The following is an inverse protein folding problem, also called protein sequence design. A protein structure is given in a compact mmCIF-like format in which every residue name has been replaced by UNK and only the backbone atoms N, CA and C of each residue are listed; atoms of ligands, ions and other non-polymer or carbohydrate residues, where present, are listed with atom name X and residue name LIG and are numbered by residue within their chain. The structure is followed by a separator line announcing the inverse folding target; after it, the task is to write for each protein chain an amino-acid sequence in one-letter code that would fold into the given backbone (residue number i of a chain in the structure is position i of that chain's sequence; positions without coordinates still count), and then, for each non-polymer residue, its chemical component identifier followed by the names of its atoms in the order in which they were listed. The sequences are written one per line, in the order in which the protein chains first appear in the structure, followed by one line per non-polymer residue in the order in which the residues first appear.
data_IF_941378933714
#
_entry.id   IF_941378933714
#
_cell.length_a   1.000
_cell.length_b   1.000
_cell.length_c   1.000
_cell.angle_alpha   90.00
_cell.angle_beta   90.00
_cell.angle_gamma   90.00
#
_symmetry.space_group_name_H-M   'P 1'
#
loop_
_entity.id
_entity.type
_entity.pdbx_description
1 polymer ?
#
# COMPACT_ATOMS: atom_id res chain seq x y z
N UNK A 1 8.61 9.40 -2.03
CA UNK A 1 9.32 8.40 -1.56
C UNK A 1 9.88 9.36 -0.43
N UNK A 2 10.57 8.70 0.72
CA UNK A 2 11.31 9.00 1.24
C UNK A 2 12.94 8.50 1.36
N UNK A 3 13.65 9.76 1.40
CA UNK A 3 14.88 9.52 1.18
C UNK A 3 15.73 8.30 1.94
N UNK A 4 15.28 8.17 2.80
CA UNK A 4 15.64 7.14 3.99
C UNK A 4 14.99 5.61 3.34
N UNK A 5 13.50 5.68 2.70
CA UNK A 5 13.34 4.51 1.84
C UNK A 5 14.04 4.20 0.42
N UNK A 6 14.76 5.26 -0.23
CA UNK A 6 15.14 5.05 -1.68
C UNK A 6 16.65 4.49 -1.03
N UNK A 7 17.68 5.07 -0.03
CA UNK A 7 18.37 4.58 0.65
C UNK A 7 18.48 3.33 0.86
N UNK A 8 17.53 2.61 2.06
CA UNK A 8 17.45 1.03 2.03
C UNK A 8 17.17 0.03 1.23
N UNK A 9 16.37 0.83 -0.06
CA UNK A 9 16.66 -0.18 -1.36
C UNK A 9 18.15 -0.26 -2.08
N UNK A 10 18.76 1.06 -2.14
CA UNK A 10 20.11 0.38 -2.68
C UNK A 10 20.77 0.12 -2.02
N UNK A 11 20.72 0.02 -0.38
CA UNK A 11 21.84 -1.10 0.43
C UNK A 11 21.48 -2.43 0.23
N UNK A 12 20.13 -2.96 0.29
CA UNK A 12 19.69 -4.07 -0.42
C UNK A 12 20.06 -4.72 -1.58
N UNK A 13 20.32 -3.72 -2.57
CA UNK A 13 20.97 -3.97 -3.55
C UNK A 13 22.07 -4.40 -3.86
N UNK A 14 22.76 -4.00 -2.87
CA UNK A 14 24.55 -3.75 -3.07
C UNK A 14 24.86 -5.40 -2.00
N UNK A 15 24.30 -5.48 -1.03
CA UNK A 15 24.47 -7.16 -0.52
C UNK A 15 23.92 -8.45 -1.36
N UNK A 16 22.58 -8.34 -2.09
CA UNK A 16 22.48 -9.04 -2.62
C UNK A 16 23.42 -9.54 -3.90
N UNK A 17 23.87 -8.51 -4.42
CA UNK A 17 25.23 -8.64 -5.61
C UNK A 17 26.10 -9.13 -4.84
N UNK A 18 26.85 -8.88 -3.87
CA UNK A 18 28.08 -9.11 -3.01
C UNK A 18 27.76 -11.08 -2.66
N UNK A 19 26.28 -11.32 -2.12
CA UNK A 19 26.10 -12.78 -1.97
C UNK A 19 26.37 -13.34 -3.72
N UNK A 20 25.31 -12.87 -4.61
CA UNK A 20 25.45 -13.75 -5.76
C UNK A 20 27.31 -13.96 -6.25
N UNK A 21 27.74 -12.72 -6.40
CA UNK A 21 29.26 -12.82 -6.76
C UNK A 21 30.17 -13.67 -5.79
N UNK A 22 30.23 -14.04 -4.77
CA UNK A 22 30.67 -14.22 -3.67
C UNK A 22 30.15 -15.86 -3.82
N UNK A 23 28.81 -16.54 -3.99
CA UNK A 23 28.76 -17.77 -3.98
C UNK A 23 29.16 -18.31 -6.00
N UNK A 24 28.86 -17.19 -6.47
CA UNK A 24 29.41 -17.50 -7.60
C UNK A 24 31.08 -18.21 -7.75
N UNK A 25 31.87 -17.91 -6.94
CA UNK A 25 33.49 -17.72 -6.45
C UNK A 25 33.29 -18.92 -5.71
N UNK A 26 32.84 -19.17 -4.98
CA UNK A 26 32.68 -20.45 -4.12
C UNK A 26 32.60 -21.98 -4.77
N UNK A 27 31.19 -21.83 -5.65
CA UNK A 27 31.20 -22.79 -7.11
C UNK A 27 32.05 -23.14 -7.59
N UNK A 28 32.64 -21.96 -8.17
CA UNK A 28 33.62 -22.47 -8.72
C UNK A 28 34.82 -23.07 -8.61
N UNK A 29 35.06 -22.68 -7.17
CA UNK A 29 36.23 -23.29 -6.58
C UNK A 29 36.01 -24.99 -6.07
N UNK A 30 34.80 -24.92 -5.20
CA UNK A 30 34.44 -26.10 -5.08
C UNK A 30 33.79 -27.29 -5.44
N UNK A 31 33.15 -26.51 -7.35
CA UNK A 31 32.40 -27.59 -7.62
C UNK A 31 32.28 -27.30 -9.23
N UNK A 32 33.46 -27.53 -9.73
CA UNK A 32 34.37 -26.72 -11.28
C UNK A 32 33.69 -27.99 -12.32
N UNK A 33 33.13 -29.30 -11.52
CA UNK A 33 32.26 -30.07 -12.79
C UNK A 33 30.97 -29.31 -13.03
N UNK A 34 29.79 -28.63 -12.46
CA UNK A 34 28.35 -28.18 -12.45
C UNK A 34 28.71 -27.19 -13.08
N UNK A 35 30.14 -26.43 -13.80
CA UNK A 35 29.85 -25.84 -14.85
C UNK A 35 30.60 -25.92 -16.51
N UNK A 36 30.18 -27.40 -16.39
CA UNK A 36 30.54 -27.86 -17.14
C UNK A 36 31.75 -28.56 -18.25
N UNK A 37 32.56 -27.90 -17.43
CA UNK A 37 34.73 -27.25 -17.33
C UNK A 37 35.57 -28.71 -17.10
N UNK A 38 35.05 -29.48 -17.64
CA UNK A 38 35.85 -31.54 -17.77
C UNK A 38 37.33 -31.07 -18.20
N UNK A 39 38.26 -31.09 -16.56
CA UNK A 39 39.78 -30.91 -17.29
C UNK A 39 39.90 -32.52 -18.03
N UNK A 40 39.94 -32.51 -19.65
CA UNK A 40 40.61 -33.49 -20.03
C UNK A 40 41.95 -33.50 -19.75
N UNK A 41 42.35 -34.99 -18.82
CA UNK A 41 42.94 -35.08 -18.04
C UNK A 41 43.81 -36.02 -19.72
N UNK A 42 44.89 -35.78 -20.50
CA UNK A 42 45.56 -36.69 -21.09
C UNK A 42 46.30 -37.75 -20.28
N UNK A 43 45.74 -38.83 -20.30
CA UNK A 43 46.43 -39.90 -19.99
C UNK A 43 46.65 -41.04 -21.18
N UNK A 44 47.67 -40.65 -21.78
CA UNK A 44 48.16 -41.37 -23.29
C UNK A 44 48.48 -42.61 -22.27
N UNK A 45 47.79 -43.61 -22.58
CA UNK A 45 48.61 -45.23 -22.12
C UNK A 45 49.28 -45.94 -23.52
N UNK A 46 50.62 -45.41 -23.08
CA UNK A 46 51.45 -45.95 -23.96
C UNK A 46 51.44 -47.99 -24.30
N UNK A 47 52.35 -47.99 -25.30
CA UNK A 47 51.92 -49.26 -25.92
C UNK A 47 52.78 -50.73 -24.92
N UNK A 48 52.39 -51.85 -25.11
CA UNK A 48 53.37 -52.97 -25.01
C UNK A 48 52.83 -53.97 -25.60
N UNK A 49 53.67 -53.95 -26.79
CA UNK A 49 54.06 -54.69 -27.58
C UNK A 49 54.23 -56.59 -26.68
N UNK A 50 54.02 -57.71 -27.14
CA UNK A 50 54.12 -59.00 -26.73
C UNK A 50 54.04 -59.49 -28.07
N UNK A 51 55.32 -60.17 -28.11
CA UNK A 51 55.68 -61.14 -28.62
C UNK A 51 55.21 -62.02 -29.70
N UNK A 52 55.59 -61.70 -30.80
CA UNK A 52 55.13 -62.90 -32.02
C UNK A 52 56.02 -64.11 -30.98
N UNK A 53 54.99 -65.44 -30.98
CA UNK A 53 55.15 -66.49 -31.50
C UNK A 53 54.71 -66.93 -32.49
N UNK A 54 55.21 -68.06 -33.60
CA UNK A 54 54.92 -68.21 -34.95
C UNK A 54 54.03 -69.21 -34.29
N UNK A 55 52.74 -69.22 -34.47
CA UNK A 55 51.25 -70.22 -34.74
C UNK A 55 52.04 -70.70 -36.12
N UNK A 56 51.82 -72.14 -35.77
CA UNK A 56 51.67 -73.12 -36.97
C UNK A 56 50.40 -73.23 -37.44
N UNK A 57 49.62 -72.61 -38.28
CA UNK A 57 48.62 -72.69 -38.67
C UNK A 57 48.37 -74.04 -39.39
N UNK A 58 47.51 -74.90 -38.51
CA UNK A 58 47.08 -76.06 -39.16
C UNK A 58 46.14 -76.04 -40.19
N UNK A 59 46.48 -76.84 -41.76
CA UNK A 59 46.28 -77.39 -42.69
C UNK A 59 44.62 -77.44 -42.19
N UNK A 60 44.00 -76.61 -42.30
CA UNK A 60 42.27 -76.67 -41.96
C UNK A 60 41.61 -76.89 -43.41
N UNK A 61 41.52 -78.06 -43.93
CA UNK A 61 40.58 -78.92 -45.26
C UNK A 61 39.30 -78.54 -44.20
N UNK A 62 38.73 -77.34 -44.81
CA UNK A 62 37.40 -77.01 -44.15
C UNK A 62 36.30 -77.21 -45.64
N UNK A 63 35.40 -77.77 -45.65
CA UNK A 63 34.30 -78.80 -46.75
C UNK A 63 33.42 -77.02 -46.60
N UNK A 64 33.52 -77.06 -48.30
CA UNK A 64 32.67 -75.53 -48.51
C UNK A 64 31.41 -75.49 -48.15
N UNK A 65 30.20 -76.75 -47.59
CA UNK A 65 29.61 -76.52 -46.59
C UNK A 65 29.90 -75.69 -45.35
N UNK A 66 30.58 -76.17 -44.64
CA UNK A 66 31.05 -75.86 -43.05
C UNK A 66 31.84 -74.02 -43.25
N UNK A 67 32.22 -74.36 -44.54
CA UNK A 67 32.57 -72.67 -44.49
C UNK A 67 31.50 -71.85 -45.06
N UNK A 68 30.46 -72.13 -45.34
CA UNK A 68 29.55 -71.45 -45.81
C UNK A 68 28.18 -71.08 -44.56
N UNK A 69 28.19 -72.30 -43.98
CA UNK A 69 27.66 -72.11 -42.21
C UNK A 69 28.10 -71.30 -41.40
N UNK A 70 29.83 -71.33 -41.50
CA UNK A 70 30.02 -70.66 -40.58
C UNK A 70 30.10 -68.74 -41.00
N UNK A 71 29.95 -68.60 -42.24
CA UNK A 71 30.08 -67.55 -43.02
C UNK A 71 28.45 -67.14 -42.79
N UNK A 72 27.09 -67.98 -42.66
CA UNK A 72 25.98 -67.69 -42.24
C UNK A 72 26.03 -67.39 -40.79
N UNK A 73 26.65 -68.28 -39.95
CA UNK A 73 26.45 -68.07 -38.54
C UNK A 73 27.10 -66.63 -38.35
N UNK A 74 28.05 -65.91 -39.02
CA UNK A 74 28.81 -64.81 -38.96
C UNK A 74 28.30 -63.60 -39.02
N UNK A 75 27.25 -63.51 -39.89
CA UNK A 75 26.29 -62.79 -40.59
C UNK A 75 25.10 -62.77 -39.64
N UNK A 76 24.72 -64.33 -39.32
CA UNK A 76 23.62 -64.05 -38.01
C UNK A 76 23.93 -63.76 -36.93
N UNK A 77 24.79 -63.64 -36.63
CA UNK A 77 25.69 -63.35 -35.14
C UNK A 77 25.90 -61.40 -35.17
N UNK A 78 26.33 -61.05 -36.38
CA UNK A 78 26.47 -59.52 -36.20
C UNK A 78 25.10 -58.88 -36.69
N UNK A 79 24.02 -59.63 -37.56
CA UNK A 79 22.83 -58.75 -37.68
C UNK A 79 21.89 -58.63 -35.70
N UNK A 80 22.26 -60.12 -35.07
CA UNK A 80 21.94 -60.23 -33.84
C UNK A 80 22.22 -59.18 -32.64
N UNK A 81 23.75 -58.50 -32.71
CA UNK A 81 24.37 -57.73 -32.36
C UNK A 81 24.08 -56.46 -32.71
N UNK A 82 23.51 -55.88 -34.16
CA UNK A 82 23.53 -54.88 -34.21
C UNK A 82 21.40 -54.74 -34.02
N UNK A 83 21.01 -55.30 -34.03
CA UNK A 83 19.50 -55.38 -33.48
C UNK A 83 19.68 -55.66 -31.90
N UNK A 84 20.52 -55.97 -30.74
CA UNK A 84 20.75 -55.89 -29.57
C UNK A 84 20.69 -54.32 -29.29
N UNK A 85 22.19 -54.20 -30.15
CA UNK A 85 22.59 -52.48 -29.86
C UNK A 85 21.27 -51.91 -30.04
N UNK A 86 20.60 -51.83 -31.13
CA UNK A 86 18.95 -51.18 -31.21
C UNK A 86 18.08 -51.06 -30.02
N UNK A 87 17.85 -52.06 -29.52
CA UNK A 87 17.00 -52.64 -28.55
C UNK A 87 17.26 -52.11 -27.59
N UNK A 88 18.47 -52.27 -26.92
CA UNK A 88 19.21 -51.55 -26.24
C UNK A 88 18.94 -49.66 -26.29
N UNK A 89 19.43 -49.49 -27.38
CA UNK A 89 19.04 -47.66 -27.64
C UNK A 89 17.99 -47.71 -27.48
N UNK A 90 16.93 -48.05 -28.39
CA UNK A 90 15.35 -47.96 -27.80
C UNK A 90 15.15 -47.74 -26.18
N UNK A 91 15.43 -48.77 -25.67
CA UNK A 91 15.27 -49.26 -23.99
C UNK A 91 15.85 -47.52 -23.05
N UNK A 92 16.65 -47.41 -23.60
CA UNK A 92 17.40 -46.29 -23.13
C UNK A 92 16.52 -45.12 -22.98
N UNK A 93 16.64 -44.80 -24.46
CA UNK A 93 15.08 -43.69 -25.09
C UNK A 93 14.20 -43.47 -24.27
N UNK A 94 13.55 -44.79 -23.84
CA UNK A 94 12.45 -45.07 -23.58
C UNK A 94 12.41 -44.69 -21.80
N UNK A 95 13.37 -45.19 -21.12
CA UNK A 95 13.43 -44.90 -19.90
C UNK A 95 13.65 -43.30 -19.65
N UNK A 96 14.67 -42.96 -20.32
CA UNK A 96 15.21 -41.24 -20.39
C UNK A 96 13.97 -40.19 -20.30
N UNK A 97 12.97 -40.88 -21.52
CA UNK A 97 11.55 -40.38 -21.85
C UNK A 97 10.74 -40.13 -20.31
N UNK A 98 10.57 -41.54 -20.07
CA UNK A 98 9.83 -41.99 -18.93
C UNK A 98 10.53 -41.28 -17.24
N UNK A 99 11.73 -40.76 -16.96
CA UNK A 99 12.16 -40.04 -16.05
C UNK A 99 11.79 -38.78 -16.48
N UNK A 100 12.23 -38.29 -17.70
CA UNK A 100 11.78 -36.81 -17.91
C UNK A 100 9.93 -36.59 -17.25
N UNK A 101 9.28 -37.59 -17.85
CA UNK A 101 7.25 -37.62 -18.11
C UNK A 101 7.56 -37.29 -16.08
N UNK A 102 8.10 -38.11 -15.56
CA UNK A 102 8.28 -38.26 -13.96
C UNK A 102 8.48 -37.06 -13.37
N UNK A 103 9.48 -36.45 -13.66
CA UNK A 103 10.46 -35.29 -13.17
C UNK A 103 9.37 -33.79 -13.59
N UNK A 104 8.36 -34.01 -14.39
CA UNK A 104 7.24 -33.11 -14.93
C UNK A 104 6.06 -32.98 -14.27
N UNK A 105 5.82 -34.31 -13.55
CA UNK A 105 4.55 -34.72 -12.79
C UNK A 105 5.08 -34.32 -11.17
N UNK A 106 6.34 -34.68 -11.17
CA UNK A 106 7.00 -34.14 -9.57
C UNK A 106 7.01 -32.57 -9.45
N UNK A 107 7.34 -31.85 -10.35
CA UNK A 107 7.17 -30.39 -10.35
C UNK A 107 5.77 -30.02 -10.41
N UNK A 108 5.33 -30.66 -11.25
CA UNK A 108 3.36 -30.13 -10.92
C UNK A 108 3.05 -30.52 -9.43
N UNK A 109 3.32 -31.91 -8.96
CA UNK A 109 2.82 -32.09 -7.95
C UNK A 109 3.14 -31.38 -6.86
N UNK A 110 4.47 -30.83 -6.75
CA UNK A 110 4.69 -29.99 -6.20
C UNK A 110 4.67 -28.31 -5.74
N UNK A 111 4.55 -27.98 -7.05
CA UNK A 111 3.59 -26.94 -7.77
C UNK A 111 2.28 -26.37 -7.10
N UNK A 112 1.33 -27.37 -7.28
CA UNK A 112 0.17 -27.43 -7.04
C UNK A 112 -0.51 -26.80 -5.65
N UNK A 113 -0.02 -27.67 -4.33
CA UNK A 113 0.26 -27.21 -2.93
C UNK A 113 0.79 -25.46 -2.65
N UNK A 114 1.89 -25.43 -3.66
CA UNK A 114 2.22 -23.66 -3.15
C UNK A 114 1.13 -22.79 -4.03
N UNK A 115 0.84 -22.86 -5.15
CA UNK A 115 -0.15 -22.58 -5.61
C UNK A 115 -1.36 -22.35 -4.26
N UNK A 116 -1.72 -23.39 -3.93
CA UNK A 116 -2.94 -23.31 -3.14
C UNK A 116 -2.79 -22.17 -1.88
N UNK A 117 -1.82 -22.76 -1.22
CA UNK A 117 -1.29 -22.22 -0.58
C UNK A 117 -1.20 -20.46 -0.63
N UNK A 118 -0.69 -20.22 -1.33
CA UNK A 118 -0.71 -18.45 -2.21
C UNK A 118 -2.39 -18.33 -2.71
N UNK A 119 -3.55 -18.92 -2.77
CA UNK A 119 -4.86 -18.61 -2.71
C UNK A 119 -5.35 -18.49 -1.60
N UNK A 120 -5.05 -19.38 -0.55
CA UNK A 120 -5.44 -19.52 1.09
C UNK A 120 -4.72 -17.78 1.49
N UNK A 121 -3.59 -18.03 1.18
CA UNK A 121 -2.99 -16.28 1.75
C UNK A 121 -3.70 -14.98 0.87
N UNK A 122 -3.91 -15.45 -0.23
CA UNK A 122 -4.46 -14.09 -0.78
C UNK A 122 -6.18 -14.28 -0.52
N UNK A 123 -7.51 -15.33 -0.48
CA UNK A 123 -8.20 -15.04 0.30
C UNK A 123 -8.09 -14.92 1.71
N UNK A 124 -7.13 -15.04 2.63
CA UNK A 124 -6.84 -14.46 3.96
C UNK A 124 -6.63 -12.13 4.06
N UNK A 125 -6.01 -12.16 3.17
CA UNK A 125 -5.80 -10.60 2.86
C UNK A 125 -6.69 -10.41 2.37
N UNK A 126 -7.37 -10.80 1.42
CA UNK A 126 -8.98 -9.81 1.17
C UNK A 126 -9.76 -9.69 2.26
N UNK A 127 -9.88 -10.90 3.15
CA UNK A 127 -10.54 -10.77 4.47
C UNK A 127 -10.69 -9.41 5.06
N UNK A 128 -9.09 -9.60 5.38
CA UNK A 128 -8.90 -8.65 6.71
C UNK A 128 -9.20 -6.90 5.64
N UNK A 129 -8.51 -6.83 4.02
CA UNK A 129 -9.12 -5.24 3.55
C UNK A 129 -10.40 -5.31 3.75
N UNK A 130 -11.57 -6.51 3.54
CA UNK A 130 -12.78 -6.30 3.98
C UNK A 130 -13.53 -5.86 4.88
N UNK A 131 -12.47 -6.31 5.70
CA UNK A 131 -12.90 -5.82 7.16
C UNK A 131 -12.83 -4.52 7.69
N UNK A 132 -11.45 -4.17 7.17
CA UNK A 132 -10.91 -2.89 7.51
C UNK A 132 -12.02 -1.66 6.57
N UNK A 133 -12.19 -2.48 5.67
CA UNK A 133 -13.37 -1.27 4.38
C UNK A 133 -14.39 -0.92 5.43
N UNK A 134 -14.58 -2.17 6.10
CA UNK A 134 -16.49 -2.04 6.54
C UNK A 134 -15.88 -0.96 8.34
N UNK A 135 -14.87 -1.12 8.33
CA UNK A 135 -14.26 -0.24 10.01
C UNK A 135 -14.16 1.30 9.01
N UNK A 136 -13.83 1.38 8.04
CA UNK A 136 -13.78 2.68 7.21
C UNK A 136 -14.72 3.15 6.88
N UNK A 137 -15.73 2.83 6.72
CA UNK A 137 -17.29 2.92 6.47
C UNK A 137 -17.84 3.35 7.62
N UNK A 138 -17.78 2.70 8.43
CA UNK A 138 -18.28 2.93 10.15
C UNK A 138 -17.81 4.45 10.56
N UNK A 139 -16.75 4.40 10.50
CA UNK A 139 -15.91 5.56 11.35
C UNK A 139 -16.38 6.73 10.30
N UNK A 140 -16.25 6.47 8.85
CA UNK A 140 -16.92 7.89 7.70
C UNK A 140 -18.56 7.84 8.08
N UNK A 141 -19.21 7.43 8.44
CA UNK A 141 -20.04 7.67 9.39
C UNK A 141 -20.64 8.63 10.30
N UNK A 142 -19.85 7.68 11.36
CA UNK A 142 -19.82 8.86 12.63
C UNK A 142 -19.05 9.45 12.28
N UNK A 143 -18.03 10.01 11.69
CA UNK A 143 -17.55 11.81 11.46
C UNK A 143 -18.68 12.31 10.66
N UNK A 144 -19.76 12.17 9.50
CA UNK A 144 -20.85 12.44 9.54
C UNK A 144 -21.72 12.98 10.54
N UNK A 145 -22.20 12.15 11.04
CA UNK A 145 -23.48 12.50 12.21
C UNK A 145 -22.56 13.47 13.05
N UNK A 146 -21.35 13.13 13.42
CA UNK A 146 -20.56 14.06 14.53
C UNK A 146 -20.64 15.65 14.22
N UNK A 147 -19.77 15.81 12.88
CA UNK A 147 -20.08 17.13 11.75
C UNK A 147 -21.68 17.56 12.29
N UNK A 148 -22.44 16.51 11.68
CA UNK A 148 -23.93 17.87 11.61
C UNK A 148 -24.27 17.96 13.21
N UNK A 149 -23.66 17.12 14.53
CA UNK A 149 -24.51 17.64 15.57
C UNK A 149 -23.28 18.23 16.15
N UNK A 150 -21.92 18.58 15.41
CA UNK A 150 -21.34 19.71 16.00
C UNK A 150 -21.88 20.99 15.56
N UNK A 151 -22.42 20.87 14.38
CA UNK A 151 -23.02 22.22 13.45
C UNK A 151 -24.09 22.66 14.06
N UNK A 152 -25.25 21.65 14.40
CA UNK A 152 -26.39 22.00 14.73
C UNK A 152 -26.40 22.56 16.57
N UNK A 153 -25.21 21.88 17.43
CA UNK A 153 -24.79 22.60 18.50
C UNK A 153 -24.55 24.03 18.46
N UNK A 154 -23.60 24.63 17.52
CA UNK A 154 -23.41 25.70 16.72
C UNK A 154 -24.07 27.01 17.31
N UNK A 155 -25.43 26.57 15.71
CA UNK A 155 -25.86 27.22 15.54
C UNK A 155 -26.97 27.53 17.04
N UNK A 156 -27.18 26.48 17.38
CA UNK A 156 -28.29 26.78 18.53
C UNK A 156 -27.52 27.64 19.54
N UNK A 157 -25.85 27.44 19.61
CA UNK A 157 -24.88 28.04 20.90
C UNK A 157 -25.35 29.64 20.79
N UNK A 158 -24.76 30.09 18.87
CA UNK A 158 -24.70 31.32 18.35
C UNK A 158 -25.92 32.20 18.37
N UNK A 159 -27.30 31.30 18.27
CA UNK A 159 -29.09 31.92 18.74
C UNK A 159 -28.84 32.21 20.34
N UNK A 160 -28.26 31.72 21.04
CA UNK A 160 -28.62 31.41 22.65
C UNK A 160 -27.33 32.62 22.80
N UNK A 161 -26.27 32.63 22.34
CA UNK A 161 -25.62 34.11 22.71
C UNK A 161 -26.51 35.68 22.31
N UNK A 162 -26.32 35.11 21.11
CA UNK A 162 -27.42 36.37 20.41
C UNK A 162 -28.33 36.90 20.83
N UNK A 163 -29.11 36.29 21.83
CA UNK A 163 -30.43 36.34 22.50
C UNK A 163 -30.45 36.77 23.35
N UNK A 164 -29.16 36.44 24.82
CA UNK A 164 -28.10 36.87 25.52
C UNK A 164 -27.91 38.22 25.58
N UNK A 165 -27.12 38.52 24.63
CA UNK A 165 -26.87 39.79 24.12
C UNK A 165 -27.61 41.11 24.15
N UNK A 166 -28.94 40.54 23.62
CA UNK A 166 -30.02 41.38 22.98
C UNK A 166 -30.53 41.85 24.43
N UNK A 167 -30.68 40.75 25.46
CA UNK A 167 -31.34 40.85 26.78
C UNK A 167 -30.59 41.72 27.54
N UNK A 168 -28.79 41.26 27.37
CA UNK A 168 -28.05 42.54 28.38
C UNK A 168 -28.18 43.37 28.02
N UNK A 169 -28.04 44.11 26.80
CA UNK A 169 -27.75 45.16 26.08
C UNK A 169 -28.88 45.99 26.71
N UNK A 170 -30.36 45.28 26.63
CA UNK A 170 -31.45 46.17 26.91
C UNK A 170 -31.70 46.38 28.28
N UNK A 171 -31.06 45.35 29.08
CA UNK A 171 -30.94 45.39 30.50
C UNK A 171 -29.97 46.80 30.72
N UNK A 172 -28.91 46.74 30.48
CA UNK A 172 -27.89 47.70 30.70
C UNK A 172 -28.54 49.16 30.02
N UNK A 173 -29.61 49.25 29.25
CA UNK A 173 -29.77 50.33 28.55
C UNK A 173 -31.07 50.87 29.39
N UNK A 174 -31.75 49.90 30.22
CA UNK A 174 -32.96 50.25 31.19
C UNK A 174 -32.62 50.60 32.63
N UNK A 175 -30.82 49.93 32.98
CA UNK A 175 -30.19 51.25 34.31
C UNK A 175 -29.66 51.90 34.17
N UNK A 176 -29.19 52.26 33.13
CA UNK A 176 -28.79 53.60 32.85
C UNK A 176 -30.15 54.70 32.53
N UNK A 177 -31.31 53.93 31.81
CA UNK A 177 -32.25 55.24 31.67
C UNK A 177 -32.54 55.68 33.40
N UNK A 178 -32.64 54.28 34.14
CA UNK A 178 -32.83 54.64 35.85
C UNK A 178 -31.89 55.90 36.73
N UNK A 179 -30.49 55.42 36.01
CA UNK A 179 -29.40 56.41 36.73
C UNK A 179 -29.34 58.17 36.04
N UNK A 180 -30.54 58.32 34.68
CA UNK A 180 -30.05 59.65 34.42
C UNK A 180 -31.59 60.23 35.09
N UNK A 181 -32.45 58.83 35.34
CA UNK A 181 -34.18 59.57 35.81
C UNK A 181 -33.70 60.26 37.21
N UNK A 182 -32.61 60.04 38.17
CA UNK A 182 -32.05 60.46 39.15
C UNK A 182 -31.18 61.13 38.89
N UNK A 183 -30.72 62.00 37.85
CA UNK A 183 -29.31 62.69 37.44
C UNK A 183 -29.89 63.99 37.25
N UNK A 184 -28.94 65.00 37.06
CA UNK A 184 -29.51 66.15 37.11
C UNK A 184 -29.48 66.56 35.03
N UNK A 185 -30.53 66.98 34.80
CA UNK A 185 -30.70 66.82 33.20
C UNK A 185 -30.12 67.64 32.57
N UNK A 186 -29.06 68.24 32.58
CA UNK A 186 -27.79 69.07 32.24
C UNK A 186 -26.68 68.22 32.15
N UNK A 187 -26.11 67.86 32.73
CA UNK A 187 -25.32 66.20 33.06
C UNK A 187 -25.42 65.46 31.55
N UNK A 188 -27.10 64.92 31.86
CA UNK A 188 -27.68 63.96 31.20
C UNK A 188 -27.51 64.23 29.81
N UNK A 189 -27.87 65.45 29.20
CA UNK A 189 -28.13 65.99 27.95
C UNK A 189 -26.24 66.12 27.46
N UNK A 190 -24.95 66.26 28.23
CA UNK A 190 -23.58 66.15 28.04
C UNK A 190 -23.36 64.71 27.42
N UNK A 191 -23.78 64.21 28.33
CA UNK A 191 -23.48 62.28 28.00
C UNK A 191 -23.99 62.11 26.96
N UNK A 192 -25.52 62.51 26.30
CA UNK A 192 -26.05 61.25 25.77
C UNK A 192 -25.85 61.79 23.85
N UNK A 193 -25.03 63.34 24.43
CA UNK A 193 -24.57 64.13 22.86
C UNK A 193 -23.60 63.07 22.65
N UNK A 194 -22.67 62.30 23.65
CA UNK A 194 -21.57 61.56 23.24
C UNK A 194 -21.76 60.29 22.68
N UNK A 195 -23.22 59.50 23.09
CA UNK A 195 -23.36 58.33 22.88
C UNK A 195 -24.30 58.27 21.59
N UNK A 196 -23.71 56.79 21.29
CA UNK A 196 -25.14 56.75 19.89
C UNK A 196 -26.47 56.77 19.78
N UNK A 197 -26.82 57.60 19.09
CA UNK A 197 -28.19 58.10 18.49
C UNK A 197 -29.22 57.27 19.03
N UNK A 198 -29.19 55.90 18.59
CA UNK A 198 -29.82 54.38 18.61
C UNK A 198 -30.08 54.17 20.09
N UNK A 199 -28.94 54.48 20.85
CA UNK A 199 -28.85 53.51 22.49
C UNK A 199 -29.55 55.35 23.29
N UNK A 200 -29.23 55.96 22.89
CA UNK A 200 -29.75 57.24 23.57
C UNK A 200 -31.04 57.43 23.17
N UNK A 201 -31.93 57.37 22.08
CA UNK A 201 -32.64 57.23 21.86
C UNK A 201 -33.83 55.92 22.45
N UNK A 202 -33.40 54.93 22.88
CA UNK A 202 -33.55 53.93 23.76
C UNK A 202 -33.76 54.45 25.04
N UNK A 203 -32.99 55.22 25.41
CA UNK A 203 -32.20 55.48 27.09
C UNK A 203 -33.48 55.80 27.32
N UNK A 204 -34.00 57.43 26.49
CA UNK A 204 -34.86 58.30 26.90
C UNK A 204 -35.86 58.13 26.45
N UNK A 205 -36.54 56.84 25.74
CA UNK A 205 -37.87 56.35 25.91
C UNK A 205 -38.41 55.35 26.94
N UNK A 206 -36.84 54.99 27.93
CA UNK A 206 -36.91 54.67 29.00
C UNK A 206 -36.78 55.04 30.36
N UNK A 207 -36.46 55.86 30.01
CA UNK A 207 -37.13 57.37 31.17
C UNK A 207 -38.06 58.01 31.54
N UNK A 208 -38.48 58.52 32.77
CA UNK A 208 -39.74 59.42 32.58
C UNK A 208 -39.97 60.39 31.82
N UNK A 209 -40.72 60.71 31.29
CA UNK A 209 -40.84 61.43 29.98
C UNK A 209 -41.43 62.93 30.37
N UNK A 210 -41.42 63.59 31.62
CA UNK A 210 -40.83 65.07 32.20
C UNK A 210 -39.23 64.90 32.17
N UNK A 211 -38.56 64.55 32.61
CA UNK A 211 -37.32 64.43 32.51
C UNK A 211 -36.24 64.56 31.00
N UNK A 212 -36.99 62.87 30.10
CA UNK A 212 -36.89 63.22 28.90
C UNK A 212 -36.74 64.12 27.94
N UNK A 213 -37.64 64.76 28.21
CA UNK A 213 -38.31 65.93 27.48
C UNK A 213 -37.44 66.96 28.18
N UNK A 214 -36.82 67.42 29.08
CA UNK A 214 -35.95 68.57 29.57
C UNK A 214 -34.65 68.04 29.10
N UNK A 215 -33.99 66.99 29.14
CA UNK A 215 -33.09 66.31 28.36
C UNK A 215 -32.61 67.00 27.09
N UNK A 216 -33.68 66.67 26.70
CA UNK A 216 -33.93 67.16 24.80
C UNK A 216 -33.73 68.44 24.75
N UNK A 217 -34.32 69.74 25.80
CA UNK A 217 -34.49 70.78 25.27
C UNK A 217 -33.08 71.37 25.76
N UNK A 218 -32.12 69.98 26.58
CA UNK A 218 -30.64 70.81 26.39
C UNK A 218 -29.74 70.14 26.00
N UNK A 219 -29.99 69.10 24.71
CA UNK A 219 -29.24 68.90 24.00
C UNK A 219 -29.27 69.95 22.68
N UNK A 220 -28.30 70.05 21.74
CA UNK A 220 -28.25 70.24 20.68
C UNK A 220 -29.56 69.82 19.71
N UNK A 221 -29.70 71.21 18.97
CA UNK A 221 -31.21 70.78 18.14
C UNK A 221 -31.07 69.78 17.01
N UNK A 222 -29.36 69.67 16.35
CA UNK A 222 -28.70 69.02 15.44
C UNK A 222 -29.34 67.52 16.04
N UNK A 223 -28.83 67.17 17.21
CA UNK A 223 -28.43 66.13 18.04
C UNK A 223 -29.90 65.96 18.46
N UNK A 224 -30.67 66.45 19.11
CA UNK A 224 -31.85 66.10 19.28
C UNK A 224 -32.98 65.31 18.43
N UNK A 225 -32.93 66.10 17.18
CA UNK A 225 -33.62 65.84 15.93
C UNK A 225 -32.82 64.35 15.64
N UNK A 226 -31.45 63.92 15.44
CA UNK A 226 -30.92 63.10 15.29
C UNK A 226 -31.22 61.94 16.19
N UNK A 227 -31.65 61.93 17.36
CA UNK A 227 -31.85 61.14 18.32
C UNK A 227 -33.58 60.90 18.28
N UNK A 228 -33.94 61.57 18.13
CA UNK A 228 -35.50 61.37 17.66
C UNK A 228 -35.74 61.10 16.47
N UNK A 229 -35.44 60.60 15.45
CA UNK A 229 -35.62 60.04 14.42
C UNK A 229 -35.25 58.78 14.02
N UNK A 230 -34.39 58.19 15.48
CA UNK A 230 -34.03 56.65 15.23
C UNK A 230 -34.52 56.33 16.53
N UNK A 231 -35.63 57.16 17.09
CA UNK A 231 -36.86 56.79 18.19
C UNK A 231 -37.86 56.69 17.36
N UNK A 232 -38.23 57.50 16.63
CA UNK A 232 -39.68 57.53 15.48
C UNK A 232 -39.78 56.66 14.59
N UNK A 233 -38.32 56.10 14.35
CA UNK A 233 -38.68 54.55 13.30
C UNK A 233 -39.03 53.46 14.47
N UNK A 234 -40.21 53.34 14.52
CA UNK A 234 -40.98 52.23 14.26
C UNK A 234 -42.12 51.96 14.17
#
# INVERSE_FOLDING_TARGET
MSTKSLMMILMSLVIAFVIVVGGFVVVYKFFPGMIGIDKKSQQSRTMALRAKGKIKVPNLLISKTDFDDMQKAVVRNKLLKMENIQLNAEKKNLLDSITAKNELLSTGKTSYPRMLDSISKIHKTNAKMKDTLSKITLLYKQVLSDRERVAKMTEEKEKLLIGQLDSLKNKNLSDFAKIYDNSEPKEVAKILEKVDSKDASKILKLMSKKKAGKVLDMISTERAAEIMRQGSLR
#
